data_IF_714962222877
#
_entry.id   IF_714962222877
#
_cell.length_a   1.000
_cell.length_b   1.000
_cell.length_c   1.000
_cell.angle_alpha   90.00
_cell.angle_beta   90.00
_cell.angle_gamma   90.00
#
_symmetry.space_group_name_H-M   'P 1'
#
loop_
_entity.id
_entity.type
_entity.pdbx_description
1 polymer ?
#
# COMPACT_ATOMS: atom_id res chain seq x y z
N UNK A 1 23.71 -26.21 -44.55
CA UNK A 1 24.73 -26.78 -44.70
C UNK A 1 24.54 -28.00 -45.90
N UNK A 2 23.66 -28.97 -46.14
CA UNK A 2 23.34 -30.13 -47.06
C UNK A 2 22.91 -28.87 -48.32
N UNK A 3 22.35 -27.51 -48.02
CA UNK A 3 21.94 -27.05 -50.13
C UNK A 3 23.41 -26.72 -49.97
N UNK A 4 23.98 -26.34 -49.90
CA UNK A 4 25.04 -25.96 -50.36
C UNK A 4 26.20 -26.93 -50.84
N UNK A 5 25.88 -28.01 -50.65
CA UNK A 5 26.80 -28.62 -51.50
C UNK A 5 25.68 -29.76 -52.47
N UNK A 6 24.48 -29.63 -52.25
CA UNK A 6 23.51 -30.17 -53.87
C UNK A 6 23.56 -28.65 -54.65
N UNK A 7 24.03 -27.12 -54.59
CA UNK A 7 24.50 -26.82 -55.48
C UNK A 7 25.29 -26.79 -56.09
N UNK A 8 27.08 -27.15 -55.48
CA UNK A 8 28.24 -27.27 -55.73
C UNK A 8 28.53 -28.63 -56.99
N UNK A 9 27.24 -29.52 -56.63
CA UNK A 9 27.27 -31.12 -57.23
C UNK A 9 27.02 -30.58 -58.76
N UNK A 10 25.51 -29.82 -58.77
CA UNK A 10 24.27 -29.41 -60.12
C UNK A 10 25.58 -28.45 -60.86
N UNK A 11 26.18 -27.83 -60.43
CA UNK A 11 27.08 -26.68 -61.04
C UNK A 11 28.56 -27.61 -61.91
N UNK A 12 28.77 -28.36 -61.55
CA UNK A 12 29.50 -29.46 -62.21
C UNK A 12 29.13 -29.88 -63.07
N UNK A 13 27.98 -30.47 -62.94
CA UNK A 13 26.91 -31.30 -64.55
C UNK A 13 26.93 -30.62 -65.21
N UNK A 14 26.95 -29.48 -65.02
CA UNK A 14 25.95 -28.86 -66.34
C UNK A 14 27.96 -28.22 -67.04
N UNK A 15 28.81 -28.06 -66.42
CA UNK A 15 29.99 -27.91 -66.95
C UNK A 15 30.35 -29.20 -68.13
N UNK A 16 30.08 -30.44 -67.65
CA UNK A 16 30.65 -31.12 -68.33
C UNK A 16 29.97 -31.40 -69.83
N UNK A 17 29.00 -31.29 -69.83
CA UNK A 17 27.55 -31.40 -70.79
C UNK A 17 28.11 -30.17 -71.86
N UNK A 18 28.45 -28.71 -71.58
CA UNK A 18 28.84 -27.64 -71.69
C UNK A 18 30.67 -28.43 -73.30
N UNK A 19 31.13 -29.08 -72.40
CA UNK A 19 32.06 -29.45 -73.17
C UNK A 19 32.52 -30.23 -73.54
N UNK A 20 31.00 -31.27 -73.82
CA UNK A 20 31.16 -32.77 -74.54
C UNK A 20 30.30 -31.82 -76.17
N UNK A 21 29.75 -30.82 -76.01
CA UNK A 21 28.95 -30.02 -76.96
C UNK A 21 29.79 -29.84 -78.46
N UNK A 22 31.03 -29.10 -78.31
CA UNK A 22 32.26 -28.98 -79.02
C UNK A 22 32.65 -29.31 -79.85
N UNK A 23 32.12 -31.01 -79.94
CA UNK A 23 32.53 -31.68 -81.32
C UNK A 23 31.42 -32.35 -82.55
N UNK A 24 30.12 -32.16 -82.30
CA UNK A 24 29.18 -32.84 -82.99
C UNK A 24 27.86 -32.59 -83.31
N UNK A 25 26.82 -32.36 -83.99
CA UNK A 25 25.73 -32.50 -84.61
C UNK A 25 24.90 -31.61 -83.70
N UNK A 26 23.07 -31.76 -84.67
CA UNK A 26 22.22 -31.27 -83.99
C UNK A 26 20.91 -31.98 -82.87
N UNK A 27 22.12 -33.03 -82.46
CA UNK A 27 21.22 -34.09 -81.32
C UNK A 27 21.96 -32.92 -79.49
N UNK A 28 22.73 -32.36 -79.87
CA UNK A 28 23.69 -31.75 -78.64
C UNK A 28 22.50 -30.57 -77.85
N UNK A 29 21.85 -29.53 -79.14
CA UNK A 29 21.00 -28.76 -78.93
C UNK A 29 19.99 -29.38 -78.07
N UNK A 30 18.86 -30.13 -78.33
CA UNK A 30 18.26 -31.48 -77.69
C UNK A 30 18.69 -31.41 -76.21
N UNK A 31 19.97 -31.87 -76.05
CA UNK A 31 20.10 -32.41 -74.98
C UNK A 31 20.15 -30.96 -74.20
N UNK A 32 20.44 -30.25 -74.40
CA UNK A 32 21.25 -28.60 -73.61
C UNK A 32 19.02 -28.28 -73.25
N UNK A 33 18.53 -28.22 -74.18
CA UNK A 33 17.11 -28.16 -73.97
C UNK A 33 16.38 -28.83 -72.73
N UNK A 34 16.16 -30.33 -73.08
CA UNK A 34 16.39 -31.35 -72.08
C UNK A 34 16.95 -30.80 -70.81
N UNK A 35 18.39 -30.78 -70.38
CA UNK A 35 18.84 -30.56 -69.35
C UNK A 35 18.44 -28.88 -68.84
N UNK A 36 17.95 -28.06 -69.63
CA UNK A 36 17.74 -26.42 -68.95
C UNK A 36 16.07 -26.66 -68.48
N UNK A 37 15.32 -27.53 -69.36
CA UNK A 37 13.94 -27.31 -68.78
C UNK A 37 13.94 -28.64 -67.75
N UNK A 38 14.84 -29.46 -66.74
CA UNK A 38 14.42 -30.11 -66.43
C UNK A 38 15.40 -29.40 -65.10
N UNK A 39 16.29 -28.50 -65.01
CA UNK A 39 16.61 -27.38 -64.10
C UNK A 39 15.80 -26.44 -63.77
N UNK A 40 14.36 -26.17 -65.08
CA UNK A 40 13.72 -25.15 -64.67
C UNK A 40 12.72 -25.98 -63.48
N UNK A 41 12.35 -26.95 -63.95
CA UNK A 41 11.32 -27.55 -63.18
C UNK A 41 11.95 -27.84 -61.44
N UNK A 42 12.98 -28.73 -61.52
CA UNK A 42 13.35 -28.82 -60.27
C UNK A 42 13.94 -27.41 -59.26
N UNK A 43 14.23 -25.94 -60.45
CA UNK A 43 14.25 -24.57 -59.31
C UNK A 43 12.34 -24.44 -59.15
N UNK A 44 11.97 -24.82 -59.77
CA UNK A 44 10.29 -24.29 -59.56
C UNK A 44 9.68 -25.16 -58.08
N UNK A 45 9.78 -26.32 -58.65
CA UNK A 45 9.79 -27.39 -57.26
C UNK A 45 9.93 -26.61 -55.59
N UNK A 46 11.67 -26.42 -56.00
CA UNK A 46 12.33 -25.58 -54.92
C UNK A 46 11.95 -24.33 -54.42
N UNK A 47 11.49 -23.50 -55.33
CA UNK A 47 10.52 -22.32 -55.03
C UNK A 47 9.07 -23.00 -54.33
N UNK A 48 8.92 -23.61 -54.58
CA UNK A 48 7.22 -24.04 -53.90
C UNK A 48 7.68 -24.37 -52.60
N UNK A 49 8.64 -25.46 -52.33
CA UNK A 49 8.62 -25.82 -51.42
C UNK A 49 9.60 -24.75 -49.96
N UNK A 50 10.15 -24.24 -50.57
CA UNK A 50 10.69 -22.37 -49.91
C UNK A 50 9.46 -21.63 -49.52
N UNK A 51 8.05 -21.30 -50.38
CA UNK A 51 7.15 -20.79 -50.28
C UNK A 51 6.46 -21.17 -49.02
N UNK A 52 6.23 -22.43 -49.38
CA UNK A 52 5.53 -23.23 -48.50
C UNK A 52 6.10 -23.27 -47.09
N UNK A 53 7.71 -23.52 -46.64
CA UNK A 53 8.18 -23.57 -45.04
C UNK A 53 8.03 -21.85 -44.65
N UNK A 54 7.85 -20.58 -45.47
CA UNK A 54 8.15 -19.64 -45.35
C UNK A 54 6.99 -19.26 -44.77
N UNK A 55 5.81 -19.74 -45.62
CA UNK A 55 4.39 -19.23 -45.38
C UNK A 55 3.77 -19.84 -43.91
N UNK A 56 4.41 -21.15 -43.78
CA UNK A 56 3.89 -21.53 -42.19
C UNK A 56 4.53 -20.90 -41.61
N UNK A 57 5.93 -20.70 -41.46
CA UNK A 57 6.81 -19.97 -40.00
C UNK A 57 5.88 -18.41 -39.95
N UNK A 58 5.64 -17.80 -41.06
CA UNK A 58 4.92 -16.70 -40.99
C UNK A 58 3.45 -16.78 -40.34
N UNK A 59 2.80 -17.82 -40.48
CA UNK A 59 1.00 -18.06 -39.95
C UNK A 59 1.58 -18.44 -38.60
N UNK A 60 2.58 -19.23 -37.85
CA UNK A 60 2.92 -19.70 -36.64
C UNK A 60 3.59 -18.42 -36.07
N UNK A 61 4.36 -17.22 -36.23
CA UNK A 61 4.88 -15.79 -36.10
C UNK A 61 4.05 -15.16 -35.46
N UNK A 62 2.69 -14.92 -36.76
CA UNK A 62 1.28 -14.24 -36.80
C UNK A 62 0.48 -14.98 -35.55
N UNK A 63 0.20 -16.14 -35.65
CA UNK A 63 -0.35 -16.64 -34.20
C UNK A 63 0.22 -16.40 -32.99
N UNK A 64 1.37 -16.57 -32.65
CA UNK A 64 2.10 -16.36 -31.46
C UNK A 64 1.74 -14.46 -31.04
N UNK A 65 2.27 -13.87 -32.00
CA UNK A 65 2.13 -12.39 -31.98
C UNK A 65 0.56 -12.02 -31.54
N UNK A 66 -0.19 -12.56 -31.85
CA UNK A 66 -1.74 -12.44 -31.54
C UNK A 66 -1.94 -13.14 -30.31
N UNK A 67 -1.70 -13.92 -30.06
CA UNK A 67 -1.46 -14.37 -28.69
C UNK A 67 -1.33 -14.06 -27.74
N UNK A 68 0.32 -13.48 -27.40
CA UNK A 68 0.35 -12.63 -26.82
C UNK A 68 -0.18 -11.08 -26.73
N UNK A 69 -0.47 -10.49 -27.88
CA UNK A 69 -1.55 -9.10 -27.90
C UNK A 69 -2.48 -9.35 -27.07
N UNK A 70 -3.25 -10.66 -26.91
CA UNK A 70 -4.44 -10.72 -26.27
C UNK A 70 -3.94 -11.05 -24.81
N UNK A 71 -3.31 -11.47 -24.59
CA UNK A 71 -2.71 -11.52 -23.28
C UNK A 71 -2.33 -9.78 -22.65
N UNK A 72 -1.64 -9.77 -23.68
CA UNK A 72 -1.43 -8.25 -23.36
C UNK A 72 -2.06 -6.69 -22.94
N UNK A 73 -3.25 -7.35 -23.67
CA UNK A 73 -4.70 -6.30 -23.48
C UNK A 73 -5.69 -7.37 -22.55
N UNK A 74 -5.52 -8.13 -22.28
CA UNK A 74 -6.05 -8.91 -21.01
C UNK A 74 -5.65 -8.05 -20.09
N UNK A 75 -4.42 -8.20 -19.72
CA UNK A 75 -3.49 -7.49 -18.38
C UNK A 75 -3.45 -5.70 -18.29
N UNK A 76 -3.88 -5.41 -19.65
CA UNK A 76 -3.91 -3.56 -19.17
C UNK A 76 -5.42 -3.62 -19.09
N UNK A 77 -5.99 -4.31 -18.98
CA UNK A 77 -7.59 -4.16 -19.15
C UNK A 77 -8.09 -4.66 -17.58
N UNK A 78 -7.50 -5.88 -17.27
CA UNK A 78 -7.06 -5.70 -15.54
C UNK A 78 -6.66 -4.86 -14.82
N UNK A 79 -5.55 -4.14 -15.18
CA UNK A 79 -4.93 -3.33 -14.27
C UNK A 79 -5.74 -2.00 -14.50
N UNK A 80 -6.31 -1.54 -15.76
CA UNK A 80 -6.97 -0.59 -15.42
C UNK A 80 -8.26 -0.65 -15.05
N UNK A 81 -8.97 -1.51 -14.97
CA UNK A 81 -10.06 -1.79 -13.98
C UNK A 81 -9.82 -1.48 -12.31
N UNK A 82 -8.62 -2.22 -12.07
CA UNK A 82 -7.75 -2.65 -10.77
C UNK A 82 -7.74 -0.75 -10.30
N UNK A 83 -7.21 -0.23 -11.43
CA UNK A 83 -6.56 1.60 -10.92
C UNK A 83 -7.64 2.41 -10.85
N UNK A 84 -9.02 1.81 -11.50
CA UNK A 84 -9.86 2.82 -11.80
C UNK A 84 -11.02 2.56 -10.27
N UNK A 85 -10.75 1.10 -9.23
CA UNK A 85 -11.34 0.79 -8.39
C UNK A 85 -10.31 1.70 -7.20
N UNK A 86 -9.15 1.51 -7.04
CA UNK A 86 -8.45 2.56 -6.04
C UNK A 86 -8.31 3.89 -6.48
N UNK A 87 -8.24 4.41 -7.68
CA UNK A 87 -9.00 6.24 -7.57
C UNK A 87 -10.04 6.15 -6.72
N UNK A 88 -11.33 5.65 -7.05
CA UNK A 88 -12.22 5.67 -6.85
C UNK A 88 -12.00 5.39 -4.73
N UNK A 89 -11.99 4.77 -4.49
CA UNK A 89 -11.64 4.60 -2.88
C UNK A 89 -11.02 5.17 -2.62
N UNK A 90 -9.40 5.75 -3.26
CA UNK A 90 -9.00 6.85 -2.86
C UNK A 90 -9.81 8.50 -2.63
N UNK A 91 -10.39 8.74 -3.73
CA UNK A 91 -11.01 9.83 -3.44
C UNK A 91 -11.99 9.88 -2.88
N UNK A 92 -13.05 8.73 -2.42
CA UNK A 92 -13.99 8.65 -1.04
C UNK A 92 -13.29 8.66 0.21
N UNK A 93 -12.11 8.33 0.28
CA UNK A 93 -11.09 8.33 1.25
C UNK A 93 -10.62 10.10 1.86
N UNK A 94 -10.53 10.47 0.30
CA UNK A 94 -10.16 11.98 0.27
C UNK A 94 -11.25 12.84 0.70
N UNK A 95 -12.60 12.77 0.34
CA UNK A 95 -13.97 13.02 0.63
C UNK A 95 -13.97 13.17 2.07
N UNK A 96 -14.23 12.10 3.04
CA UNK A 96 -14.27 11.22 4.19
C UNK A 96 -13.04 12.08 5.19
N UNK A 97 -12.03 12.46 4.60
CA UNK A 97 -11.17 13.51 5.39
C UNK A 97 -11.17 14.83 5.14
N UNK A 98 -11.77 15.24 3.86
CA UNK A 98 -12.56 16.36 3.98
C UNK A 98 -13.94 17.06 4.70
N UNK A 99 -14.86 15.76 4.97
CA UNK A 99 -15.93 16.04 5.59
C UNK A 99 -15.47 15.81 7.12
N UNK A 100 -13.92 14.96 7.41
CA UNK A 100 -13.44 15.19 9.02
C UNK A 100 -12.98 16.59 9.11
N UNK A 101 -12.84 17.31 8.18
CA UNK A 101 -11.74 18.53 8.36
C UNK A 101 -13.04 19.24 8.50
N UNK A 102 -14.05 19.47 7.55
CA UNK A 102 -15.20 20.08 7.93
C UNK A 102 -15.82 20.28 8.96
N UNK A 103 -16.23 19.06 9.28
CA UNK A 103 -16.46 18.44 10.97
C UNK A 103 -15.78 19.04 11.86
N UNK A 104 -14.31 19.28 11.74
CA UNK A 104 -13.16 19.58 12.36
C UNK A 104 -13.88 21.51 12.13
N UNK A 105 -13.77 22.00 11.99
CA UNK A 105 -14.03 23.76 11.27
C UNK A 105 -15.45 24.33 11.91
N UNK A 106 -16.09 23.26 12.12
CA UNK A 106 -18.22 23.62 12.54
C UNK A 106 -18.48 23.46 13.99
N UNK A 107 -17.70 23.13 14.60
CA UNK A 107 -17.43 23.26 16.42
C UNK A 107 -18.78 22.01 16.57
N UNK A 108 -18.85 21.16 15.94
CA UNK A 108 -19.64 19.97 16.66
C UNK A 108 -19.22 19.09 16.42
N UNK A 109 -17.55 18.40 16.64
CA UNK A 109 -16.77 17.30 16.24
C UNK A 109 -16.77 17.15 18.07
N UNK A 110 -17.87 16.53 18.47
CA UNK A 110 -18.12 16.11 19.92
C UNK A 110 -19.12 15.02 19.81
N UNK A 111 -19.22 14.23 20.27
CA UNK A 111 -20.58 13.42 20.89
C UNK A 111 -21.04 14.09 22.09
N UNK A 112 -21.76 13.21 22.97
CA UNK A 112 -21.78 14.28 24.53
C UNK A 112 -20.85 14.57 24.68
N UNK A 113 -19.81 14.02 24.58
CA UNK A 113 -18.18 14.58 25.11
C UNK A 113 -17.10 14.58 24.34
N UNK A 114 -16.54 15.30 24.63
CA UNK A 114 -15.27 15.48 24.02
C UNK A 114 -14.00 15.21 24.62
N UNK A 115 -12.89 14.89 23.97
CA UNK A 115 -11.29 14.45 24.44
C UNK A 115 -10.61 15.18 23.85
N UNK A 116 -9.34 16.36 24.42
CA UNK A 116 -8.45 16.52 23.61
C UNK A 116 -7.43 16.26 24.57
N UNK A 117 -5.93 16.46 24.16
CA UNK A 117 -4.90 16.70 25.03
C UNK A 117 -4.25 18.29 24.72
N UNK A 118 -3.75 18.49 25.92
CA UNK A 118 -3.09 19.57 25.84
C UNK A 118 -2.12 19.98 25.01
N UNK A 119 -1.49 20.97 24.08
CA UNK A 119 -0.01 21.18 23.36
C UNK A 119 0.76 21.33 24.29
N UNK A 120 0.97 22.23 25.20
CA UNK A 120 1.77 22.24 26.20
C UNK A 120 2.09 21.64 27.42
N UNK A 121 3.39 21.07 27.30
CA UNK A 121 3.72 20.72 29.02
C UNK A 121 3.95 21.49 30.29
N UNK A 122 2.91 21.12 31.53
CA UNK A 122 2.62 22.39 32.42
C UNK A 122 2.74 21.03 33.47
N UNK A 123 2.17 21.79 34.73
CA UNK A 123 2.31 21.05 35.67
C UNK A 123 0.27 20.67 36.18
N UNK A 124 0.60 19.89 36.96
CA UNK A 124 -1.03 19.23 37.08
C UNK A 124 -1.82 20.47 37.12
N UNK A 125 -1.57 21.52 37.76
CA UNK A 125 -2.89 22.34 38.61
C UNK A 125 -2.92 23.69 37.41
N UNK A 126 -1.49 23.89 36.10
CA UNK A 126 -1.55 25.01 35.17
C UNK A 126 -2.20 24.28 33.72
N UNK A 127 -2.20 22.79 33.89
CA UNK A 127 -2.81 21.83 32.58
C UNK A 127 -4.67 21.46 32.67
N UNK A 128 -4.47 21.39 34.76
CA UNK A 128 -6.06 21.73 34.72
C UNK A 128 -7.06 22.50 34.11
N UNK A 129 -6.18 24.03 34.13
CA UNK A 129 -6.03 25.16 34.51
C UNK A 129 -6.74 25.70 32.99
N UNK A 130 -5.93 24.81 31.93
CA UNK A 130 -5.55 25.18 30.53
C UNK A 130 -7.26 24.68 29.57
N UNK A 131 -7.77 22.82 30.33
CA UNK A 131 -8.71 22.33 29.97
C UNK A 131 -9.49 23.52 30.54
N UNK A 132 -10.10 24.00 31.81
CA UNK A 132 -11.36 24.75 31.99
C UNK A 132 -10.75 25.95 31.11
N UNK A 133 -9.94 26.72 30.36
CA UNK A 133 -10.03 27.94 30.30
C UNK A 133 -10.73 27.67 28.67
N UNK A 134 -10.59 26.56 27.83
CA UNK A 134 -11.08 25.95 26.73
C UNK A 134 -12.97 25.02 27.42
N UNK A 135 -13.31 25.33 28.25
CA UNK A 135 -14.25 24.90 28.75
C UNK A 135 -14.36 23.16 29.13
N UNK A 136 -13.60 22.97 29.77
CA UNK A 136 -13.58 21.40 29.66
C UNK A 136 -12.99 20.82 31.26
N UNK A 137 -12.67 19.56 31.72
CA UNK A 137 -11.67 19.98 32.98
C UNK A 137 -10.87 19.19 32.74
N UNK A 138 -9.99 18.27 33.41
CA UNK A 138 -9.06 17.06 33.20
C UNK A 138 -9.92 15.62 33.46
N UNK A 139 -9.29 14.68 32.04
CA UNK A 139 -9.92 13.63 32.46
C UNK A 139 -10.65 12.50 33.61
N UNK A 140 -11.74 12.17 33.67
CA UNK A 140 -12.44 11.58 34.23
C UNK A 140 -12.00 9.65 33.96
N UNK A 141 -11.62 9.25 34.22
CA UNK A 141 -11.33 7.79 33.75
C UNK A 141 -11.96 6.22 34.74
N UNK A 142 -13.49 6.67 34.82
CA UNK A 142 -14.37 5.81 35.74
C UNK A 142 -15.04 4.94 35.05
N UNK A 143 -14.78 4.51 34.17
CA UNK A 143 -14.91 3.11 33.04
C UNK A 143 -13.91 2.90 32.41
N UNK A 144 -13.53 1.33 31.81
CA UNK A 144 -12.29 0.84 30.84
C UNK A 144 -12.23 1.18 29.92
N UNK A 145 -13.51 1.57 29.16
CA UNK A 145 -13.72 2.29 27.93
C UNK A 145 -12.96 3.63 27.59
N UNK A 146 -12.55 4.47 28.57
CA UNK A 146 -12.06 5.24 28.80
C UNK A 146 -10.21 5.62 28.65
N UNK A 147 -10.12 4.35 29.36
CA UNK A 147 -8.75 4.03 29.25
C UNK A 147 -7.63 3.96 28.23
N UNK A 148 -6.94 4.81 28.32
CA UNK A 148 -5.68 5.22 27.16
C UNK A 148 -4.43 4.93 27.81
N UNK A 149 -3.28 4.15 26.92
CA UNK A 149 -2.09 4.22 26.98
C UNK A 149 -1.18 4.29 25.67
N UNK A 150 -0.75 5.68 25.83
CA UNK A 150 0.01 5.95 24.67
C UNK A 150 0.98 6.94 24.96
N UNK A 151 0.97 7.57 25.70
CA UNK A 151 1.95 8.83 26.11
C UNK A 151 2.05 9.35 27.61
N UNK A 152 3.08 10.11 28.70
CA UNK A 152 2.59 10.71 29.62
C UNK A 152 1.58 11.49 29.72
N UNK A 153 0.48 11.63 30.71
CA UNK A 153 -0.31 12.43 30.32
C UNK A 153 -0.80 12.75 31.56
N UNK A 154 -1.30 13.93 32.17
CA UNK A 154 -1.81 14.12 33.44
C UNK A 154 -3.83 13.78 32.87
N UNK A 155 -3.69 13.18 34.37
CA UNK A 155 -5.53 12.83 34.64
C UNK A 155 -6.07 13.90 35.81
N UNK A 156 -7.70 13.80 35.72
CA UNK A 156 -8.17 14.53 36.80
C UNK A 156 -7.74 13.92 37.95
N UNK A 157 -7.62 13.35 38.68
CA UNK A 157 -6.44 12.06 39.46
C UNK A 157 -5.92 12.98 40.69
N UNK A 158 -6.19 13.25 41.98
CA UNK A 158 -5.55 13.75 42.50
C UNK A 158 -5.84 13.22 44.11
N UNK A 159 -4.81 13.57 45.07
CA UNK A 159 -5.10 13.73 46.50
C UNK A 159 -4.41 14.47 47.15
N UNK A 160 -4.15 15.71 46.36
CA UNK A 160 -4.32 16.98 47.00
C UNK A 160 -4.61 16.90 48.23
N UNK A 161 -5.85 17.31 48.58
CA UNK A 161 -6.90 17.48 49.51
C UNK A 161 -6.63 16.73 51.09
N UNK A 162 -6.39 15.70 50.71
CA UNK A 162 -6.61 14.52 51.77
C UNK A 162 -5.22 13.16 51.20
N UNK A 163 -3.96 13.35 51.46
CA UNK A 163 -3.28 12.27 51.60
C UNK A 163 -3.88 11.09 51.55
N UNK A 164 -3.35 9.87 50.39
CA UNK A 164 -4.22 9.04 50.60
C UNK A 164 -5.38 8.51 50.16
N UNK A 165 -6.28 9.44 49.90
CA UNK A 165 -7.16 9.37 49.96
C UNK A 165 -7.88 10.08 47.85
N UNK A 166 -7.99 9.45 47.08
CA UNK A 166 -7.85 9.82 45.59
C UNK A 166 -9.23 10.39 45.31
N UNK A 167 -9.31 11.41 44.71
CA UNK A 167 -10.39 11.99 44.01
C UNK A 167 -10.31 12.58 42.55
N UNK A 168 -11.51 12.56 42.03
CA UNK A 168 -11.79 13.34 40.47
C UNK A 168 -12.08 14.90 40.77
N UNK A 169 -11.27 15.65 39.63
CA UNK A 169 -11.89 16.70 39.41
C UNK A 169 -13.26 17.61 40.05
N UNK A 170 -14.11 16.42 39.63
CA UNK A 170 -15.54 16.84 39.68
C UNK A 170 -15.75 16.59 41.60
N UNK A 171 -15.26 16.00 42.36
CA UNK A 171 -15.43 15.31 43.69
C UNK A 171 -15.99 13.91 43.89
N UNK A 172 -16.02 13.40 42.16
CA UNK A 172 -16.74 11.99 42.49
C UNK A 172 -15.56 11.22 43.27
N UNK A 173 -15.85 9.62 43.93
CA UNK A 173 -14.91 9.19 44.26
C UNK A 173 -14.67 8.06 43.57
N UNK A 174 -13.90 7.29 43.31
CA UNK A 174 -12.86 6.17 42.79
C UNK A 174 -13.56 5.18 43.21
N UNK A 175 -13.83 4.79 41.33
CA UNK A 175 -14.88 3.24 41.35
C UNK A 175 -14.03 2.40 40.97
N UNK A 176 -13.09 2.75 40.39
CA UNK A 176 -12.33 2.08 39.41
C UNK A 176 -10.81 2.27 39.40
N UNK A 177 -9.87 1.34 39.49
CA UNK A 177 -8.48 2.07 40.01
C UNK A 177 -7.62 1.07 38.91
N UNK A 178 -6.81 1.80 37.99
CA UNK A 178 -5.84 1.14 37.03
C UNK A 178 -4.17 1.55 37.32
N UNK A 179 -4.21 1.19 38.41
CA UNK A 179 -2.20 1.24 39.22
C UNK A 179 -1.33 0.67 38.43
N UNK A 180 -0.65 0.90 38.04
CA UNK A 180 0.54 0.43 37.82
C UNK A 180 1.02 -0.15 38.75
N UNK A 181 1.78 -1.49 38.84
CA UNK A 181 2.17 -2.57 39.88
C UNK A 181 2.87 -1.47 41.42
N UNK A 182 2.88 -1.59 41.98
CA UNK A 182 3.04 -0.83 43.03
C UNK A 182 3.06 0.51 43.20
N UNK A 183 1.96 1.16 42.56
CA UNK A 183 1.42 2.37 42.99
C UNK A 183 -0.05 2.71 43.26
N UNK A 184 -0.64 3.60 44.06
CA UNK A 184 0.34 4.75 43.98
C UNK A 184 1.48 4.36 45.70
N UNK A 185 2.56 4.96 45.32
CA UNK A 185 3.61 4.50 46.38
C UNK A 185 4.26 6.29 47.00
N UNK A 186 3.39 6.93 46.86
CA UNK A 186 3.89 8.25 47.37
C UNK A 186 5.49 8.57 47.31
N UNK A 187 6.28 8.71 46.13
CA UNK A 187 7.93 8.53 46.38
C UNK A 187 8.32 9.77 46.68
N UNK A 188 8.98 9.79 48.25
CA UNK A 188 9.38 10.70 48.75
C UNK A 188 8.21 11.90 49.53
N UNK A 189 7.37 11.53 49.85
CA UNK A 189 6.03 12.30 50.29
C UNK A 189 5.97 12.94 49.51
N UNK A 190 5.55 13.00 48.28
CA UNK A 190 5.01 14.40 47.57
C UNK A 190 4.68 14.25 46.16
N UNK A 191 4.01 13.13 45.93
CA UNK A 191 3.66 12.59 44.93
C UNK A 191 2.07 12.89 45.00
N UNK A 192 1.10 13.76 44.67
CA UNK A 192 -0.17 14.16 44.99
C UNK A 192 -1.29 13.96 43.50
N UNK A 193 -0.22 13.58 42.38
CA UNK A 193 -1.00 13.81 40.87
C UNK A 193 -0.65 12.56 39.93
N UNK A 194 -1.89 12.50 39.43
CA UNK A 194 -1.81 11.03 38.40
C UNK A 194 -1.50 11.49 37.23
N UNK A 195 -0.39 10.68 36.29
CA UNK A 195 0.21 10.63 35.22
C UNK A 195 -0.43 8.98 34.73
N UNK A 196 -1.09 9.02 33.19
CA UNK A 196 -0.86 7.43 32.71
C UNK A 196 0.54 7.30 32.11
N UNK A 197 0.58 6.13 32.38
CA UNK A 197 2.44 5.96 31.20
C UNK A 197 2.27 5.17 30.09
N UNK A 198 2.82 5.05 28.93
CA UNK A 198 2.51 3.76 28.49
C UNK A 198 3.22 2.78 28.84
N UNK A 199 1.95 1.83 28.05
CA UNK A 199 1.88 0.50 28.85
C UNK A 199 1.41 0.08 27.84
N UNK A 200 1.34 -1.94 27.57
CA UNK A 200 1.09 -2.74 26.72
C UNK A 200 -0.37 -3.11 27.48
N UNK A 201 -0.63 -2.92 28.59
CA UNK A 201 -2.00 -2.89 29.68
C UNK A 201 -2.63 -1.89 30.13
N UNK A 202 -3.99 -1.75 30.41
CA UNK A 202 -4.66 -0.92 30.95
C UNK A 202 -4.59 -0.01 32.21
N UNK A 203 -3.22 -1.34 33.12
CA UNK A 203 -2.49 -1.00 34.26
C UNK A 203 -1.68 -0.27 33.94
N UNK A 204 -1.68 1.26 34.42
CA UNK A 204 -0.74 2.24 34.05
C UNK A 204 -0.73 3.38 34.61
N UNK A 205 -1.41 3.80 35.62
CA UNK A 205 -1.26 5.21 36.44
C UNK A 205 -0.41 4.81 37.43
N UNK A 206 0.16 6.05 38.02
CA UNK A 206 1.37 6.59 38.50
C UNK A 206 1.00 7.90 39.38
N UNK A 207 1.36 7.95 40.56
CA UNK A 207 1.36 9.01 41.18
C UNK A 207 2.21 10.07 40.95
N UNK A 208 2.85 11.12 41.20
CA UNK A 208 4.36 11.88 40.75
C UNK A 208 3.51 13.50 41.30
N UNK A 209 4.82 14.08 41.60
CA UNK A 209 5.19 15.34 42.31
C UNK A 209 4.45 16.07 41.05
N UNK A 210 2.90 16.81 41.61
CA UNK A 210 2.28 17.67 40.58
C UNK A 210 2.88 19.12 40.03
N UNK A 211 4.08 18.90 40.11
CA UNK A 211 4.71 20.12 39.73
C UNK A 211 5.75 19.84 38.82
N UNK A 212 5.43 18.14 38.43
CA UNK A 212 6.10 17.73 36.89
C UNK A 212 5.35 18.35 35.38
N UNK A 213 6.22 18.61 34.70
CA UNK A 213 5.28 18.85 33.60
C UNK A 213 4.92 17.80 32.58
N UNK A 214 3.94 17.80 32.37
CA UNK A 214 3.11 16.74 31.39
C UNK A 214 1.86 17.55 30.50
N UNK A 215 1.80 17.08 29.33
CA UNK A 215 0.39 17.41 28.96
C UNK A 215 -0.82 16.37 29.74
N UNK A 216 -1.79 17.84 29.77
CA UNK A 216 -3.12 17.33 30.23
C UNK A 216 -4.45 16.40 29.25
N UNK A 217 -4.97 15.42 29.65
CA UNK A 217 -5.87 14.91 28.60
C UNK A 217 -7.14 15.78 28.93
N UNK A 218 -8.08 16.83 28.37
CA UNK A 218 -8.91 17.01 28.84
C UNK A 218 -10.48 16.59 28.42
N UNK A 219 -11.38 17.05 28.89
CA UNK A 219 -13.07 16.38 29.27
C UNK A 219 -13.64 17.47 28.92
N UNK A 220 -14.51 17.40 27.61
CA UNK A 220 -15.81 18.45 27.84
C UNK A 220 -16.81 17.91 26.84
N UNK A 221 -18.12 17.98 27.82
CA UNK A 221 -19.85 18.18 27.69
C UNK A 221 -20.12 19.06 26.62
N UNK A 222 -20.91 18.74 25.94
CA UNK A 222 -21.22 19.13 24.76
C UNK A 222 -22.80 19.78 25.38
N UNK A 223 -23.14 18.90 26.29
CA UNK A 223 -24.41 19.15 27.02
C UNK A 223 -24.50 19.49 28.10
N UNK A 224 -24.24 20.82 28.82
CA UNK A 224 -24.65 20.97 29.33
C UNK A 224 -25.89 20.51 30.80
N UNK A 225 -25.45 19.41 31.30
CA UNK A 225 -26.56 18.85 32.13
C UNK A 225 -26.66 19.66 33.54
N UNK A 226 -27.77 20.82 33.37
CA UNK A 226 -27.83 21.38 34.04
C UNK A 226 -29.30 20.61 34.97
N UNK A 227 -28.71 20.31 36.43
CA UNK A 227 -29.08 19.81 37.01
C UNK A 227 -28.91 21.26 38.67
#
# INVERSE_FOLDING_TARGET
MLYLIIWSKLLFIDICVFWSCLSGGSRCLVLITVSLALICVLLLVFIILQHNTITAERDLIKSYKNTKKLELETRVNNLTAEKSQLQSNFNSLSQKKLDLKIFFWLGNLCGPVCYFISNELKSWSDSRQYCRDQGADLVIINTEEKQVSFERVWIGLSDIENEGNMTWVDNSAVNQEFWLEEEPNNAGGNEDCIELMPSETIKNWNDLPCSENRKGICEKYTVKNFL
#
